data_IF_339576545838
#
_entry.id   IF_339576545838
#
_cell.length_a   1.000
_cell.length_b   1.000
_cell.length_c   1.000
_cell.angle_alpha   90.00
_cell.angle_beta   90.00
_cell.angle_gamma   90.00
#
_symmetry.space_group_name_H-M   'P 1'
#
loop_
_entity.id
_entity.type
_entity.pdbx_description
1 polymer ?
#
# COMPACT_ATOMS: atom_id res chain seq x y z
N UNK A 1 2.05 10.10 -8.20
CA UNK A 1 1.16 10.75 -9.06
C UNK A 1 2.19 10.84 -10.18
N UNK A 2 3.33 11.31 -10.33
CA UNK A 2 3.92 11.36 -11.68
C UNK A 2 4.32 10.49 -12.43
N UNK A 3 4.20 9.01 -11.47
CA UNK A 3 4.50 7.85 -12.37
C UNK A 3 3.34 7.04 -12.97
N UNK A 4 2.08 7.56 -12.38
CA UNK A 4 1.08 6.98 -13.02
C UNK A 4 0.96 7.82 -14.83
N UNK A 5 1.40 9.33 -14.71
CA UNK A 5 1.88 10.10 -15.85
C UNK A 5 2.66 9.41 -16.84
N UNK A 6 3.36 9.12 -16.22
CA UNK A 6 4.83 8.21 -16.97
C UNK A 6 3.86 7.32 -17.65
N UNK A 7 3.40 6.29 -16.87
CA UNK A 7 2.96 5.28 -17.20
C UNK A 7 1.82 5.21 -18.49
N UNK A 8 0.87 6.20 -17.96
CA UNK A 8 -0.32 6.75 -19.51
C UNK A 8 1.48 7.44 -20.69
N UNK A 9 1.90 8.38 -20.37
CA UNK A 9 2.49 8.27 -21.53
C UNK A 9 3.60 7.26 -22.20
N UNK A 10 4.09 6.24 -21.45
CA UNK A 10 5.10 5.48 -22.09
C UNK A 10 3.93 4.43 -22.33
N UNK A 11 2.77 3.72 -21.88
CA UNK A 11 1.44 3.13 -22.66
C UNK A 11 1.53 3.83 -23.99
N UNK A 12 1.04 5.12 -24.11
CA UNK A 12 0.48 5.95 -25.63
C UNK A 12 1.39 5.98 -26.20
N UNK A 13 2.97 5.87 -26.16
CA UNK A 13 3.96 5.88 -27.45
C UNK A 13 4.25 4.30 -27.40
N UNK A 14 3.19 3.32 -27.35
CA UNK A 14 3.25 1.82 -27.58
C UNK A 14 5.23 1.63 -26.81
N UNK A 15 5.05 2.18 -25.98
CA UNK A 15 6.35 1.55 -24.89
C UNK A 15 6.13 0.78 -23.76
N UNK A 16 5.41 -0.20 -23.68
CA UNK A 16 5.06 -0.74 -22.73
C UNK A 16 6.27 -1.38 -21.72
N UNK A 17 6.99 -1.63 -22.26
CA UNK A 17 8.33 -2.16 -21.64
C UNK A 17 9.41 -1.20 -20.36
N UNK A 18 8.89 -0.22 -21.14
CA UNK A 18 9.33 1.22 -20.19
C UNK A 18 8.12 1.35 -19.05
N UNK A 19 6.98 0.73 -18.74
CA UNK A 19 6.32 1.25 -18.14
C UNK A 19 6.72 0.73 -16.63
N UNK A 20 6.13 1.47 -15.29
CA UNK A 20 6.00 0.87 -14.06
C UNK A 20 5.02 0.12 -14.01
N UNK A 21 5.22 -1.57 -14.03
CA UNK A 21 4.34 -2.51 -13.68
C UNK A 21 5.15 -3.76 -13.21
N UNK A 22 4.34 -4.62 -13.38
CA UNK A 22 4.86 -6.43 -12.51
C UNK A 22 5.60 -7.08 -13.82
N UNK A 23 4.91 -6.76 -15.61
CA UNK A 23 5.36 -7.25 -16.02
C UNK A 23 6.76 -6.56 -17.23
N UNK A 24 7.38 -5.17 -16.54
CA UNK A 24 8.20 -4.27 -16.91
C UNK A 24 9.03 -3.93 -15.94
N UNK A 25 9.51 -2.19 -15.77
CA UNK A 25 10.02 -2.02 -14.53
C UNK A 25 9.26 -2.19 -13.62
N UNK A 26 9.77 -3.09 -12.32
CA UNK A 26 9.00 -3.66 -11.10
C UNK A 26 9.23 -2.54 -9.92
N UNK A 27 8.37 -2.32 -9.37
CA UNK A 27 8.83 -1.36 -8.26
C UNK A 27 7.82 -2.17 -7.10
N UNK A 28 8.06 -2.82 -6.40
CA UNK A 28 7.89 -4.04 -5.70
C UNK A 28 7.83 -3.86 -4.17
N UNK A 29 6.55 -3.56 -3.26
CA UNK A 29 6.42 -3.39 -2.14
C UNK A 29 7.20 -4.50 -1.02
N UNK A 30 8.51 -4.66 -1.57
CA UNK A 30 9.09 -5.64 -0.47
C UNK A 30 9.06 -5.54 1.22
N UNK A 31 8.65 -4.67 1.57
CA UNK A 31 8.61 -4.62 3.06
C UNK A 31 6.99 -5.13 3.71
N UNK A 32 5.95 -4.58 2.55
CA UNK A 32 4.94 -5.31 3.40
C UNK A 32 4.48 -6.92 2.86
N UNK A 33 5.35 -6.94 1.30
CA UNK A 33 5.69 -8.61 1.29
C UNK A 33 5.91 -9.48 2.73
N UNK A 34 7.48 -9.19 2.72
CA UNK A 34 8.28 -9.19 3.82
C UNK A 34 6.96 -9.79 5.19
N UNK A 35 6.35 -8.52 5.95
CA UNK A 35 5.47 -8.51 6.49
C UNK A 35 4.67 -10.02 6.49
N UNK A 36 3.64 -10.17 5.41
CA UNK A 36 3.08 -10.93 5.08
C UNK A 36 3.45 -12.54 5.49
N UNK A 37 4.55 -12.67 4.68
CA UNK A 37 5.28 -13.93 4.84
C UNK A 37 5.44 -14.28 6.11
N UNK A 38 6.17 -13.13 7.37
CA UNK A 38 6.43 -13.62 8.75
C UNK A 38 4.73 -13.87 9.37
N UNK A 39 3.92 -13.22 8.70
CA UNK A 39 2.56 -13.28 9.59
C UNK A 39 1.71 -14.62 8.69
N UNK A 40 2.28 -14.92 7.79
CA UNK A 40 1.55 -16.24 6.98
C UNK A 40 2.68 -17.71 7.85
N UNK A 41 3.68 -17.47 8.15
CA UNK A 41 4.74 -18.32 8.27
C UNK A 41 4.37 -18.47 10.45
N UNK A 42 3.70 -17.61 11.20
CA UNK A 42 4.01 -17.30 12.30
C UNK A 42 3.47 -18.68 12.97
N UNK A 43 2.26 -19.23 12.66
CA UNK A 43 1.94 -20.26 13.12
C UNK A 43 3.38 -21.60 13.53
N UNK A 44 3.17 -22.19 14.75
CA UNK A 44 3.88 -23.52 14.90
C UNK A 44 5.98 -22.63 14.75
N UNK A 45 5.79 -21.16 14.53
CA UNK A 45 7.13 -21.15 14.37
C UNK A 45 7.51 -19.88 15.73
N UNK A 46 6.68 -18.63 15.71
CA UNK A 46 6.70 -17.32 16.19
C UNK A 46 5.62 -17.21 17.00
N UNK A 47 4.43 -17.98 16.74
CA UNK A 47 3.31 -18.59 17.33
C UNK A 47 3.33 -19.66 17.67
N UNK A 48 3.07 -20.26 18.67
CA UNK A 48 3.67 -22.10 18.62
C UNK A 48 2.02 -22.60 19.65
N UNK A 49 1.93 -21.64 19.90
CA UNK A 49 0.08 -22.26 19.91
C UNK A 49 -1.16 -21.84 19.20
N UNK A 50 -0.39 -20.96 18.47
CA UNK A 50 -1.06 -20.06 17.08
C UNK A 50 -2.00 -22.01 16.12
N UNK A 51 -3.07 -21.85 15.77
CA UNK A 51 -3.43 -22.89 14.72
C UNK A 51 -3.48 -21.93 13.28
N UNK A 52 -3.56 -20.99 13.03
CA UNK A 52 -3.72 -19.99 11.87
C UNK A 52 -3.22 -18.78 12.24
N UNK A 53 -2.59 -18.24 11.07
CA UNK A 53 -1.85 -16.80 10.79
C UNK A 53 -3.21 -15.77 11.24
N UNK A 54 -2.78 -14.66 11.58
CA UNK A 54 -3.52 -13.72 12.37
C UNK A 54 -5.13 -12.89 10.40
N UNK A 55 -4.23 -13.10 9.77
CA UNK A 55 -5.26 -13.31 8.84
C UNK A 55 -4.91 -14.27 7.21
N UNK A 56 -6.00 -14.73 6.69
CA UNK A 56 -5.88 -15.99 5.33
C UNK A 56 -5.28 -14.98 4.53
N UNK A 57 -5.55 -13.49 4.75
CA UNK A 57 -5.05 -12.28 3.55
C UNK A 57 -3.47 -12.33 3.34
N UNK A 58 -2.67 -13.04 4.51
CA UNK A 58 -1.14 -12.95 4.08
C UNK A 58 -0.33 -13.83 3.61
N UNK A 59 -1.55 -14.48 2.80
CA UNK A 59 -0.71 -16.27 2.19
C UNK A 59 -0.59 -17.22 3.01
N UNK A 60 -0.30 -18.43 2.51
CA UNK A 60 -0.52 -19.75 3.57
C UNK A 60 -1.37 -20.11 3.79
N UNK A 61 -2.64 -19.82 3.56
CA UNK A 61 -3.94 -20.32 4.16
C UNK A 61 -4.84 -20.69 2.46
N UNK A 62 -5.72 -21.76 2.40
CA UNK A 62 -6.53 -22.58 1.59
C UNK A 62 -7.45 -21.05 1.54
N UNK A 63 -7.88 -21.26 0.08
CA UNK A 63 -9.20 -20.50 0.07
C UNK A 63 -10.50 -20.13 0.76
N UNK A 64 -11.12 -19.76 1.51
CA UNK A 64 -12.60 -19.73 2.48
C UNK A 64 -13.75 -18.95 1.19
N UNK A 65 -14.29 -20.06 1.49
CA UNK A 65 -15.87 -20.36 0.44
C UNK A 65 -17.20 -20.64 1.15
N UNK A 66 -18.37 -19.52 1.45
CA UNK A 66 -19.38 -19.74 1.83
C UNK A 66 -20.54 -19.38 1.03
N UNK A 67 -21.47 -20.17 0.62
CA UNK A 67 -22.48 -20.31 -0.25
C UNK A 67 -22.05 -19.89 -1.80
N UNK A 68 -20.95 -20.44 -2.43
CA UNK A 68 -19.91 -20.28 -3.20
C UNK A 68 -20.11 -19.45 -3.87
N UNK A 69 -19.41 -18.42 -2.79
CA UNK A 69 -18.60 -17.16 -2.87
C UNK A 69 -17.32 -17.53 -2.01
N UNK A 70 -16.61 -16.42 -2.71
CA UNK A 70 -15.26 -16.47 -1.52
C UNK A 70 -15.50 -15.38 -0.27
N UNK A 71 -14.93 -16.12 0.60
CA UNK A 71 -15.17 -15.17 2.18
C UNK A 71 -13.53 -14.85 1.60
N UNK A 72 -12.59 -15.14 1.93
CA UNK A 72 -11.51 -14.86 1.94
C UNK A 72 -10.62 -15.81 0.99
N UNK A 73 -9.42 -14.72 0.73
CA UNK A 73 -8.13 -14.69 -0.24
C UNK A 73 -7.06 -14.45 0.47
N UNK A 74 -5.93 -15.09 0.11
CA UNK A 74 -4.85 -14.33 -0.07
C UNK A 74 -4.67 -12.87 -0.55
N UNK A 75 -4.02 -11.69 -0.60
CA UNK A 75 -4.30 -10.32 -1.21
C UNK A 75 -2.52 -10.39 -1.60
N UNK A 76 -2.46 -10.71 -2.99
CA UNK A 76 -1.06 -10.55 -3.48
C UNK A 76 -0.58 -9.16 -3.39
N UNK A 77 0.65 -8.62 -3.08
CA UNK A 77 1.03 -7.34 -3.24
C UNK A 77 1.86 -6.85 -4.20
N UNK A 78 1.29 -5.92 -5.51
CA UNK A 78 2.71 -5.67 -6.37
C UNK A 78 2.76 -4.69 -7.34
N UNK A 79 3.02 -4.44 -7.99
CA UNK A 79 3.56 -3.18 -8.11
C UNK A 79 2.56 -1.90 -8.35
N UNK A 80 1.39 -2.08 -8.92
CA UNK A 80 0.17 -1.44 -8.35
C UNK A 80 0.15 -1.05 -7.14
N UNK A 81 -0.11 -2.21 -6.31
CA UNK A 81 -0.69 -1.72 -4.96
C UNK A 81 1.01 -1.05 -4.12
N UNK A 82 1.90 -1.03 -4.69
CA UNK A 82 3.49 -0.06 -4.12
C UNK A 82 2.70 1.42 -4.52
N UNK A 83 2.22 1.36 -5.69
CA UNK A 83 1.80 2.65 -6.79
C UNK A 83 0.57 3.32 -5.58
N UNK A 84 -0.33 2.57 -5.45
CA UNK A 84 -1.25 3.42 -4.94
C UNK A 84 -1.72 3.57 -3.18
N UNK A 85 -0.50 2.75 -2.73
CA UNK A 85 -0.36 2.83 -0.91
C UNK A 85 1.01 4.15 -1.20
N UNK A 86 1.77 4.93 -2.25
CA UNK A 86 2.11 6.25 -2.11
C UNK A 86 1.31 6.83 -2.51
N UNK A 87 0.02 7.13 -2.94
CA UNK A 87 -0.99 7.92 -3.33
C UNK A 87 -1.63 8.24 -1.77
N UNK A 88 -1.48 6.79 -0.89
CA UNK A 88 -3.07 7.05 0.10
C UNK A 88 -1.75 7.74 1.05
N UNK A 89 -0.20 7.45 1.03
CA UNK A 89 0.42 8.25 1.55
C UNK A 89 0.59 9.37 1.18
N UNK A 90 0.91 9.85 0.05
CA UNK A 90 0.43 11.66 -0.14
C UNK A 90 -0.06 12.76 0.20
N UNK A 91 -1.45 11.86 -0.16
CA UNK A 91 -2.95 12.25 0.55
C UNK A 91 -3.08 12.79 1.99
N UNK A 92 -2.39 11.61 2.72
CA UNK A 92 -2.65 11.99 3.95
C UNK A 92 -1.61 13.33 4.52
N UNK A 93 -0.45 13.10 3.88
CA UNK A 93 0.55 13.81 4.11
C UNK A 93 0.07 15.08 4.10
N UNK A 94 -0.08 15.88 2.88
CA UNK A 94 -0.90 16.83 2.34
C UNK A 94 -1.88 17.03 3.29
N UNK A 95 -3.16 16.03 3.77
CA UNK A 95 -4.13 16.68 4.86
C UNK A 95 -3.84 16.68 6.00
N UNK A 96 -2.75 15.96 6.46
CA UNK A 96 -1.85 16.30 7.53
C UNK A 96 -1.47 17.60 7.74
N UNK A 97 -0.89 18.14 6.44
CA UNK A 97 0.02 19.35 6.48
C UNK A 97 -0.81 20.14 6.57
N UNK A 98 -2.02 20.58 6.07
CA UNK A 98 -3.14 21.47 6.27
C UNK A 98 -3.80 22.25 7.28
N UNK A 99 -3.71 21.04 8.01
CA UNK A 99 -4.38 20.78 9.20
C UNK A 99 -3.69 21.25 10.09
N UNK A 100 -2.43 20.72 10.16
CA UNK A 100 -1.39 21.29 11.20
C UNK A 100 -0.86 22.70 11.03
N UNK A 101 -1.01 22.75 9.79
CA UNK A 101 -0.54 24.47 9.43
C UNK A 101 -1.46 24.85 9.96
N UNK A 102 -2.59 25.05 9.99
CA UNK A 102 -3.86 25.59 10.42
C UNK A 102 -3.69 25.82 11.91
N UNK A 103 -3.48 24.13 12.34
CA UNK A 103 -3.58 24.33 14.15
C UNK A 103 -1.93 25.38 14.34
N UNK A 104 -0.58 25.01 13.94
CA UNK A 104 0.53 25.66 14.64
C UNK A 104 0.49 27.50 14.12
N UNK A 105 -0.50 27.77 12.92
CA UNK A 105 -0.21 29.37 12.84
C UNK A 105 -1.12 29.82 13.06
N UNK A 106 -2.54 29.13 14.03
CA UNK A 106 -3.74 29.79 14.57
C UNK A 106 -3.50 30.79 15.28
N UNK A 107 -2.62 31.28 15.95
CA UNK A 107 -2.80 32.28 17.36
C UNK A 107 -1.43 33.58 16.47
N UNK A 108 -0.55 32.90 15.64
CA UNK A 108 0.35 34.44 15.09
C UNK A 108 0.98 33.56 13.63
N UNK A 109 1.83 34.19 12.99
CA UNK A 109 2.80 33.72 11.79
C UNK A 109 3.33 34.83 11.31
N UNK A 110 4.18 34.71 10.51
CA UNK A 110 5.59 35.46 9.76
C UNK A 110 4.54 37.25 9.24
N UNK A 111 3.41 36.54 8.90
CA UNK A 111 2.99 37.89 8.15
C UNK A 111 2.15 38.53 8.91
N UNK A 112 1.02 37.82 9.95
CA UNK A 112 0.42 38.58 10.64
C UNK A 112 0.54 37.92 12.38
N UNK A 113 1.30 38.64 13.37
CA UNK A 113 1.65 38.37 14.51
C UNK A 113 0.70 38.70 15.73
N UNK A 114 -0.45 38.98 15.25
CA UNK A 114 -1.45 38.98 16.21
C UNK A 114 -2.85 38.55 15.87
N UNK A 115 -2.63 37.34 15.55
CA UNK A 115 -3.93 36.57 14.42
C UNK A 115 -5.19 36.84 15.40
#
# INVERSE_FOLDING_TARGET
FGLYIHNDTMSALGRPQDMFSDTAIQLQPIFAQWIQNTHASAPSLTAPDATASTSLTWGGGDLVAVGAKVALLPIPLGTADFLVHHIHAFTIHVTVLILLKGVLFARSSRLIPDK
#
